data_IF_492867964248
#
_entry.id   IF_492867964248
#
_cell.length_a   1.000
_cell.length_b   1.000
_cell.length_c   1.000
_cell.angle_alpha   90.00
_cell.angle_beta   90.00
_cell.angle_gamma   90.00
#
_symmetry.space_group_name_H-M   'P 1'
#
loop_
_entity.id
_entity.type
_entity.pdbx_description
1 polymer ?
#
# COMPACT_ATOMS: atom_id res chain seq x y z
N UNK A 1 20.57 -20.35 3.75
CA UNK A 1 19.64 -21.05 4.36
C UNK A 1 18.56 -20.20 4.97
N UNK A 2 17.50 -19.97 4.32
CA UNK A 2 16.06 -19.54 5.18
C UNK A 2 15.46 -20.18 5.93
N UNK A 3 15.93 -20.43 7.06
CA UNK A 3 14.90 -21.16 7.90
C UNK A 3 13.22 -21.20 7.50
N UNK A 4 12.36 -22.12 7.81
CA UNK A 4 11.19 -22.41 7.95
C UNK A 4 10.62 -20.97 8.39
N UNK A 5 11.09 -20.87 9.85
CA UNK A 5 10.60 -20.07 10.53
C UNK A 5 10.75 -18.59 9.98
N UNK A 6 11.52 -18.33 8.94
CA UNK A 6 12.18 -16.89 8.75
C UNK A 6 10.83 -16.44 7.26
N UNK A 7 10.75 -17.61 6.56
CA UNK A 7 10.02 -17.37 5.64
C UNK A 7 8.54 -17.08 5.87
N UNK A 8 7.88 -18.18 7.16
CA UNK A 8 6.52 -17.76 7.79
C UNK A 8 6.67 -16.06 8.46
N UNK A 9 7.53 -15.83 8.76
CA UNK A 9 7.42 -14.73 9.15
C UNK A 9 7.72 -13.60 8.61
N UNK A 10 8.47 -13.82 7.40
CA UNK A 10 8.62 -12.83 6.02
C UNK A 10 6.98 -12.72 5.84
N UNK A 11 5.79 -13.88 5.49
CA UNK A 11 4.93 -14.32 4.41
C UNK A 11 3.92 -13.70 5.90
N UNK A 12 4.14 -13.56 7.02
CA UNK A 12 2.72 -13.12 7.92
C UNK A 12 2.65 -11.50 8.02
N UNK A 13 4.12 -11.23 7.87
CA UNK A 13 4.43 -9.57 7.76
C UNK A 13 4.07 -8.92 6.58
N UNK A 14 3.89 -9.91 5.63
CA UNK A 14 3.53 -9.29 4.19
C UNK A 14 1.64 -9.73 4.15
N UNK A 15 1.54 -10.62 4.78
CA UNK A 15 0.16 -10.84 4.85
C UNK A 15 -1.01 -9.33 5.95
N UNK A 16 -0.11 -9.18 6.64
CA UNK A 16 -0.55 -7.72 7.84
C UNK A 16 -0.48 -6.80 7.05
N UNK A 17 0.41 -6.57 5.81
CA UNK A 17 0.35 -5.20 5.11
C UNK A 17 -1.15 -5.34 3.64
N UNK A 18 -1.16 -6.76 3.07
CA UNK A 18 -2.32 -7.07 2.56
C UNK A 18 -3.62 -6.14 2.90
N UNK A 19 -4.03 -6.60 4.15
CA UNK A 19 -5.11 -7.06 5.14
C UNK A 19 -5.33 -5.40 5.12
N UNK A 20 -3.90 -5.11 5.63
CA UNK A 20 -4.49 -3.23 6.01
C UNK A 20 -4.85 -2.26 4.79
N UNK A 21 -3.98 -2.98 3.82
CA UNK A 21 -4.20 -1.50 2.78
C UNK A 21 -5.76 -2.20 1.78
N UNK A 22 -5.83 -3.66 2.12
CA UNK A 22 -7.23 -4.24 1.61
C UNK A 22 -8.34 -3.16 2.26
N UNK A 23 -8.25 -2.80 3.48
CA UNK A 23 -8.92 -2.83 4.84
C UNK A 23 -9.46 -0.70 4.14
N UNK A 24 -8.25 -0.11 3.96
CA UNK A 24 -8.37 1.42 3.49
C UNK A 24 -8.93 1.67 2.29
N UNK A 25 -8.59 -0.15 1.13
CA UNK A 25 -9.36 0.32 -0.18
C UNK A 25 -10.81 0.44 -0.13
N UNK A 26 -11.68 -0.51 0.56
CA UNK A 26 -12.79 -0.97 0.97
C UNK A 26 -13.37 0.75 1.76
N UNK A 27 -12.53 1.07 2.42
CA UNK A 27 -12.92 2.43 3.32
C UNK A 27 -13.05 3.94 2.13
N UNK A 28 -11.85 3.64 1.51
CA UNK A 28 -11.83 4.58 -0.06
C UNK A 28 -13.07 4.60 -0.68
N UNK A 29 -13.44 2.81 -0.64
CA UNK A 29 -14.96 3.09 -1.69
C UNK A 29 -16.34 3.14 -0.91
N UNK A 30 -16.12 3.29 0.16
CA UNK A 30 -17.45 3.83 0.64
C UNK A 30 -17.17 5.35 1.25
N UNK A 31 -16.13 5.97 1.14
CA UNK A 31 -16.09 7.50 0.96
C UNK A 31 -16.20 7.69 -0.54
N UNK A 32 -16.31 7.33 -1.62
CA UNK A 32 -16.78 7.71 -2.63
C UNK A 32 -17.77 7.40 -2.74
N UNK A 33 -18.84 6.60 -2.43
CA UNK A 33 -20.09 6.10 -1.76
C UNK A 33 -20.48 7.25 -1.56
N UNK A 34 -20.12 7.79 -0.34
CA UNK A 34 -20.60 9.10 0.39
C UNK A 34 -20.32 10.56 -0.22
N UNK A 35 -19.83 10.87 -0.94
CA UNK A 35 -19.59 11.58 -1.99
C UNK A 35 -20.39 11.56 -3.13
N UNK A 36 -20.94 10.18 -3.70
CA UNK A 36 -21.78 9.72 -4.68
C UNK A 36 -23.45 10.30 -3.94
N UNK A 37 -23.62 10.65 -2.85
CA UNK A 37 -25.01 10.34 -1.91
C UNK A 37 -25.29 9.34 -2.09
N UNK A 38 -25.35 8.02 -2.03
CA UNK A 38 -25.38 6.55 -2.02
C UNK A 38 -25.65 6.72 -0.27
N UNK A 39 -26.40 5.98 0.36
CA UNK A 39 -26.68 6.02 1.65
C UNK A 39 -25.52 4.63 2.28
N UNK A 40 -24.60 4.97 3.04
CA UNK A 40 -24.18 4.56 3.73
C UNK A 40 -24.19 4.93 5.32
N UNK A 41 -23.92 3.87 6.18
CA UNK A 41 -24.25 4.04 7.37
C UNK A 41 -22.92 4.11 8.08
N UNK A 42 -21.59 4.29 7.60
CA UNK A 42 -20.75 4.48 8.71
C UNK A 42 -20.56 5.60 8.55
N UNK A 43 -20.28 6.48 9.70
CA UNK A 43 -19.50 7.84 9.94
C UNK A 43 -18.48 7.98 9.07
N UNK A 44 -18.73 9.39 8.43
CA UNK A 44 -17.45 9.72 7.87
C UNK A 44 -16.33 10.34 8.12
N UNK A 45 -16.22 10.94 9.17
CA UNK A 45 -15.42 10.77 10.22
C UNK A 45 -14.17 9.76 10.50
N UNK A 46 -14.98 8.33 11.00
CA UNK A 46 -14.86 7.45 11.40
C UNK A 46 -13.79 6.62 9.81
N UNK A 47 -14.21 6.61 8.87
CA UNK A 47 -14.11 6.23 7.29
C UNK A 47 -12.21 7.23 7.46
N UNK A 48 -12.56 8.26 7.66
CA UNK A 48 -11.28 9.12 7.69
C UNK A 48 -10.11 8.83 8.01
N UNK A 49 -10.86 8.25 9.06
CA UNK A 49 -9.52 8.07 10.34
C UNK A 49 -8.96 6.91 10.03
N UNK A 50 -9.79 5.90 9.23
CA UNK A 50 -9.55 4.39 8.99
C UNK A 50 -8.59 4.06 8.28
N UNK A 51 -8.71 5.32 6.74
CA UNK A 51 -7.61 5.04 6.09
C UNK A 51 -6.69 5.92 6.06
N UNK A 52 -6.21 6.44 7.33
CA UNK A 52 -5.09 6.91 7.80
C UNK A 52 -4.21 5.83 8.13
N UNK A 53 -4.70 4.72 8.26
CA UNK A 53 -3.93 3.21 9.14
C UNK A 53 -2.79 2.92 7.96
N UNK A 54 -3.12 3.59 6.95
CA UNK A 54 -2.27 2.85 5.56
C UNK A 54 -1.25 3.86 5.40
N UNK A 55 -1.25 4.98 6.17
CA UNK A 55 -0.14 6.05 6.47
C UNK A 55 1.18 5.39 6.37
N UNK A 56 1.24 4.45 7.43
CA UNK A 56 2.33 3.99 7.75
C UNK A 56 3.46 3.26 7.00
N UNK A 57 2.00 2.21 5.94
CA UNK A 57 3.01 1.07 5.35
C UNK A 57 3.62 2.41 4.01
N UNK A 58 2.70 3.37 3.27
CA UNK A 58 3.16 4.05 2.10
C UNK A 58 4.04 4.61 2.38
N UNK A 59 4.67 5.57 4.08
CA UNK A 59 5.65 5.91 4.60
C UNK A 59 7.04 4.89 5.09
N UNK A 60 6.24 3.63 5.46
CA UNK A 60 8.17 2.74 5.57
C UNK A 60 8.37 2.45 4.15
N UNK A 61 7.27 1.88 2.79
CA UNK A 61 7.98 2.36 1.31
C UNK A 61 8.84 3.47 0.83
N UNK A 62 8.46 4.35 1.47
CA UNK A 62 8.83 5.73 0.78
C UNK A 62 10.61 5.86 1.45
N UNK A 63 10.78 5.10 3.16
CA UNK A 63 11.92 5.41 3.77
C UNK A 63 12.60 4.16 3.27
N UNK A 64 12.39 3.10 2.37
CA UNK A 64 12.80 2.10 1.92
C UNK A 64 13.52 2.31 0.54
N UNK A 65 12.40 2.84 -0.26
CA UNK A 65 13.06 3.91 -1.48
C UNK A 65 14.33 4.92 -1.38
N UNK A 66 14.13 5.76 -0.51
CA UNK A 66 15.25 6.89 -0.20
C UNK A 66 16.37 5.96 0.69
N UNK A 67 16.41 5.17 1.31
CA UNK A 67 17.59 3.96 1.80
C UNK A 67 18.36 3.20 0.62
N UNK A 68 17.36 2.84 -0.52
CA UNK A 68 17.71 2.04 -1.47
C UNK A 68 18.54 2.97 -2.54
N UNK A 69 18.20 4.04 -2.98
CA UNK A 69 18.82 5.22 -3.88
C UNK A 69 20.28 5.71 -3.14
N UNK A 70 20.44 5.93 -2.02
CA UNK A 70 21.59 6.36 -0.97
C UNK A 70 22.67 5.08 -0.97
N UNK A 71 22.15 3.90 -0.59
CA UNK A 71 22.90 3.02 -0.36
C UNK A 71 23.10 1.63 -1.30
N UNK A 72 22.17 1.73 -2.05
CA UNK A 72 22.27 0.45 -3.76
C UNK A 72 21.53 -0.48 -3.00
N UNK A 73 21.12 -0.66 -2.40
CA UNK A 73 20.39 -1.95 -1.29
C UNK A 73 19.87 -1.95 -2.41
N UNK A 74 19.45 -4.17 -2.32
CA UNK A 74 18.21 -4.47 -2.79
C UNK A 74 16.74 -4.13 -2.46
N UNK A 75 16.13 -3.83 -3.62
CA UNK A 75 14.62 -3.44 -3.38
C UNK A 75 13.87 -4.45 -3.19
N UNK A 76 12.94 -4.20 -2.24
CA UNK A 76 11.90 -5.00 -1.51
C UNK A 76 11.02 -5.33 -3.37
N UNK A 77 10.39 -6.69 -2.70
CA UNK A 77 9.39 -6.67 -4.42
C UNK A 77 8.33 -6.05 -3.95
N UNK A 78 7.94 -4.79 -3.05
CA UNK A 78 7.10 -4.26 -3.41
C UNK A 78 7.57 -3.17 -3.95
N UNK A 79 8.98 -2.52 -3.62
CA UNK A 79 9.07 -1.58 -4.38
C UNK A 79 9.18 -1.82 -6.06
N UNK A 80 9.51 -3.32 -6.31
CA UNK A 80 9.86 -3.51 -7.85
C UNK A 80 8.21 -3.69 -8.29
N UNK A 81 7.54 -4.22 -7.75
CA UNK A 81 6.36 -4.12 -8.30
C UNK A 81 5.62 -2.37 -8.18
N UNK A 82 5.62 -1.39 -7.42
CA UNK A 82 5.49 -0.08 -8.10
C UNK A 82 5.74 0.23 -9.40
N UNK A 83 7.69 -0.19 -9.37
CA UNK A 83 8.01 0.27 -10.46
C UNK A 83 7.66 -0.48 -11.93
N UNK A 84 6.67 -1.13 -11.59
CA UNK A 84 6.37 -2.31 -13.04
C UNK A 84 5.00 -2.00 -12.97
N UNK A 85 4.32 -1.48 -12.23
CA UNK A 85 3.11 -0.60 -12.27
C UNK A 85 2.86 0.38 -12.54
N UNK A 86 3.62 1.50 -12.68
CA UNK A 86 4.17 2.78 -13.27
C UNK A 86 5.06 2.94 -14.44
N UNK A 87 4.96 1.43 -14.96
CA UNK A 87 6.37 1.59 -15.96
C UNK A 87 7.68 2.31 -16.03
N UNK A 88 8.09 3.12 -14.59
CA UNK A 88 9.33 3.69 -13.89
C UNK A 88 10.21 2.78 -13.83
N UNK A 89 11.49 2.61 -14.55
CA UNK A 89 12.84 1.90 -14.27
C UNK A 89 13.50 3.06 -13.09
N UNK A 90 13.37 4.32 -13.24
CA UNK A 90 13.81 5.28 -11.89
C UNK A 90 12.84 5.02 -10.71
N UNK A 91 13.80 4.67 -9.68
CA UNK A 91 13.12 5.11 -8.41
C UNK A 91 12.95 6.63 -8.02
N UNK A 92 13.46 7.46 -8.11
CA UNK A 92 12.86 9.09 -8.46
C UNK A 92 11.54 9.16 -8.17
N UNK A 93 11.13 8.90 -9.89
CA UNK A 93 10.07 8.85 -10.04
C UNK A 93 8.80 7.74 -9.49
N UNK A 94 9.15 6.61 -8.71
CA UNK A 94 8.35 6.18 -7.70
C UNK A 94 8.20 6.92 -6.64
N UNK A 95 9.49 6.99 -6.22
CA UNK A 95 9.59 8.00 -4.89
C UNK A 95 8.31 9.13 -5.04
N UNK A 96 8.45 9.80 -6.05
CA UNK A 96 7.41 11.04 -6.35
C UNK A 96 5.53 10.41 -6.26
N UNK A 97 5.53 9.45 -7.12
CA UNK A 97 4.64 8.88 -7.30
C UNK A 97 3.88 8.53 -5.73
N UNK A 98 4.55 7.48 -4.97
CA UNK A 98 4.26 7.56 -3.47
C UNK A 98 3.83 8.71 -2.55
N UNK A 99 5.09 9.83 -2.95
CA UNK A 99 4.52 11.29 -2.06
C UNK A 99 3.50 11.76 -2.38
N UNK A 100 3.01 11.96 -4.04
CA UNK A 100 1.82 11.89 -4.39
C UNK A 100 0.64 11.88 -3.64
N UNK A 101 0.65 10.02 -3.01
CA UNK A 101 -0.06 9.46 -2.63
C UNK A 101 -0.25 9.34 -1.24
N UNK A 102 0.57 9.70 -0.79
CA UNK A 102 0.64 10.28 0.97
C UNK A 102 0.00 11.64 0.89
N UNK A 103 -0.06 12.39 -0.16
CA UNK A 103 -0.04 13.92 -0.08
C UNK A 103 -1.79 13.73 -0.76
N UNK A 104 -2.17 12.92 -1.51
CA UNK A 104 -3.47 12.44 -1.60
C UNK A 104 -4.41 12.03 -0.22
N UNK A 105 -3.24 11.18 0.69
CA UNK A 105 -4.66 10.32 2.12
C UNK A 105 -4.44 11.43 2.64
N UNK A 106 -3.78 12.74 2.74
CA UNK A 106 -3.61 14.00 3.80
C UNK A 106 -4.64 14.43 3.02
N UNK A 107 -5.03 15.14 2.15
CA UNK A 107 -6.33 16.06 1.67
C UNK A 107 -7.48 14.72 2.03
N UNK A 108 -7.96 13.35 1.78
CA UNK A 108 -8.69 12.50 2.29
C UNK A 108 -8.84 12.81 3.33
N UNK A 109 -8.01 12.72 4.44
CA UNK A 109 -8.04 12.45 5.66
C UNK A 109 -8.78 14.05 6.57
N UNK A 110 -8.22 15.45 5.55
CA UNK A 110 -9.01 16.48 6.09
C UNK A 110 -10.09 16.70 5.25
N UNK A 111 -10.35 16.11 4.78
CA UNK A 111 -11.91 16.19 4.12
C UNK A 111 -11.89 16.82 2.74
N UNK A 112 -10.70 17.48 1.92
CA UNK A 112 -10.41 18.32 1.20
C UNK A 112 -10.35 17.46 -0.22
N UNK A 113 -10.87 16.18 -0.31
CA UNK A 113 -10.12 15.38 -1.25
C UNK A 113 -10.47 15.79 -2.66
N UNK A 114 -10.15 15.11 -4.19
CA UNK A 114 -10.65 15.13 -5.29
C UNK A 114 -10.88 13.85 -5.94
N UNK A 115 -11.54 13.36 -6.63
CA UNK A 115 -11.35 12.64 -7.38
C UNK A 115 -10.74 11.83 -7.97
N UNK A 116 -9.30 12.46 -8.44
CA UNK A 116 -7.61 12.21 -8.36
C UNK A 116 -7.11 11.78 -6.97
N UNK A 117 -7.01 12.22 -6.12
CA UNK A 117 -6.84 11.84 -4.90
C UNK A 117 -7.21 10.35 -4.59
N UNK A 118 -8.57 9.96 -5.26
CA UNK A 118 -8.99 8.63 -4.90
C UNK A 118 -8.06 7.32 -5.78
N UNK A 119 -8.14 7.75 -7.02
CA UNK A 119 -7.21 7.04 -8.24
C UNK A 119 -5.96 7.18 -8.25
N UNK A 120 -5.09 7.93 -7.49
CA UNK A 120 -3.74 8.25 -7.29
C UNK A 120 -3.69 7.04 -5.93
N UNK A 121 -4.42 7.38 -4.66
CA UNK A 121 -4.64 6.29 -3.68
C UNK A 121 -4.68 4.52 -4.16
N UNK A 122 -5.72 4.35 -4.84
CA UNK A 122 -6.24 3.43 -4.97
C UNK A 122 -5.35 2.65 -5.72
N UNK A 123 -4.83 3.17 -6.85
CA UNK A 123 -3.75 2.52 -7.72
C UNK A 123 -2.14 2.17 -7.14
N UNK A 124 -1.90 2.78 -6.12
CA UNK A 124 -0.90 2.89 -5.64
C UNK A 124 -0.88 1.36 -4.39
N UNK A 125 -2.26 1.29 -3.66
CA UNK A 125 -2.62 0.34 -2.79
C UNK A 125 -3.05 -0.56 -3.21
N UNK A 126 -4.15 -0.73 -4.49
CA UNK A 126 -4.39 -2.29 -5.30
C UNK A 126 -2.58 -2.88 -5.63
N UNK A 127 -1.79 -2.15 -6.06
CA UNK A 127 -0.34 -3.08 -6.63
C UNK A 127 0.06 -3.22 -5.23
N UNK A 128 0.13 -2.46 -4.01
CA UNK A 128 0.52 -3.01 -2.62
C UNK A 128 -0.16 -4.67 -2.00
N UNK A 129 -1.34 -4.22 -2.04
CA UNK A 129 -2.20 -5.42 -1.66
C UNK A 129 -2.04 -6.52 -2.43
N UNK A 130 -2.16 -6.68 -4.04
CA UNK A 130 -1.73 -7.56 -4.85
C UNK A 130 -0.78 -8.37 -4.63
N UNK A 131 0.80 -7.27 -4.63
CA UNK A 131 1.82 -7.87 -4.70
C UNK A 131 2.09 -8.54 -3.00
N UNK A 132 1.48 -7.45 -2.15
CA UNK A 132 1.86 -8.45 -0.50
C UNK A 132 1.73 -9.74 -0.47
N UNK A 133 0.17 -9.72 -1.32
CA UNK A 133 -0.74 -11.07 -1.10
C UNK A 133 -0.41 -12.49 -1.59
N UNK A 134 0.48 -12.13 -3.01
CA UNK A 134 0.99 -12.56 -3.49
C UNK A 134 2.01 -13.37 -3.58
N UNK A 135 2.97 -12.49 -3.05
CA UNK A 135 4.39 -12.65 -2.16
C UNK A 135 4.22 -13.75 -0.86
N UNK A 136 3.08 -13.09 -0.08
CA UNK A 136 2.76 -13.85 1.06
C UNK A 136 2.78 -15.15 0.90
N UNK A 137 1.97 -15.48 -0.33
CA UNK A 137 1.49 -16.70 -0.38
C UNK A 137 2.57 -17.77 -0.96
N UNK A 138 3.26 -17.22 -1.94
CA UNK A 138 4.83 -17.79 -2.17
C UNK A 138 5.47 -18.45 -1.18
N UNK A 139 5.67 -17.14 -0.30
CA UNK A 139 6.54 -17.55 0.61
C UNK A 139 6.12 -18.69 1.83
N UNK A 140 4.59 -18.86 2.03
CA UNK A 140 3.70 -20.01 3.16
C UNK A 140 3.91 -21.68 2.32
N UNK A 141 3.89 -21.34 0.78
CA UNK A 141 3.89 -22.73 -0.28
C UNK A 141 5.36 -23.01 0.10
N UNK A 142 6.23 -21.85 -0.07
CA UNK A 142 7.55 -22.18 0.23
C UNK A 142 7.79 -23.01 1.59
N UNK A 143 7.51 -22.25 2.44
CA UNK A 143 8.13 -23.01 3.51
C UNK A 143 6.98 -24.30 4.11
N UNK A 144 6.19 -24.55 3.23
CA UNK A 144 5.42 -26.26 3.14
C UNK A 144 6.16 -27.18 2.81
N UNK A 145 7.08 -26.87 2.19
CA UNK A 145 7.97 -27.95 1.29
C UNK A 145 9.78 -28.06 2.14
N UNK A 146 10.06 -27.35 2.74
CA UNK A 146 10.44 -27.44 4.05
C UNK A 146 10.46 -28.22 5.64
#
# INVERSE_FOLDING_TARGET
MATRWVLIAEAWSLNEIAHKVEGALTVLTLLKFKRLKITVSEDEGELRRRVLEVRSVLQNLLKEIQWSIKSGHVLSPLIKALQKEYGYADLRRVKEKLESALSALKRISSGEYRDSDFEELERALECIAYEASSRSQELITRAGRY
#
